data_IF_035658005623
#
_entry.id   IF_035658005623
#
_cell.length_a   1.000
_cell.length_b   1.000
_cell.length_c   1.000
_cell.angle_alpha   90.00
_cell.angle_beta   90.00
_cell.angle_gamma   90.00
#
_symmetry.space_group_name_H-M   'P 1'
#
loop_
_entity.id
_entity.type
_entity.pdbx_description
1 polymer ?
#
# COMPACT_ATOMS: atom_id res chain seq x y z
N UNK A 1 14.16 -29.17 -33.50
CA UNK A 1 15.08 -29.08 -32.21
C UNK A 1 16.23 -28.38 -32.46
N UNK A 2 16.33 -27.02 -31.56
CA UNK A 2 17.13 -26.03 -31.80
C UNK A 2 18.56 -26.33 -31.40
N UNK A 3 19.46 -25.87 -31.90
CA UNK A 3 20.94 -26.51 -31.53
C UNK A 3 21.44 -25.55 -30.30
N UNK A 4 21.75 -26.19 -29.57
CA UNK A 4 22.31 -25.34 -28.29
C UNK A 4 23.88 -25.13 -28.09
N UNK A 5 24.23 -25.04 -29.50
CA UNK A 5 26.02 -24.42 -29.12
C UNK A 5 26.33 -23.47 -29.16
N UNK A 6 25.46 -22.34 -29.49
CA UNK A 6 25.80 -21.21 -28.86
C UNK A 6 25.86 -20.43 -27.54
N UNK A 7 25.76 -21.77 -25.98
CA UNK A 7 26.20 -20.85 -25.15
C UNK A 7 27.46 -20.86 -24.91
N UNK A 8 27.90 -19.32 -25.59
CA UNK A 8 29.73 -19.06 -25.13
C UNK A 8 30.57 -17.96 -25.83
N UNK A 9 29.22 -16.86 -26.42
CA UNK A 9 30.14 -15.38 -26.75
C UNK A 9 28.90 -14.75 -26.14
N UNK A 10 29.52 -14.51 -24.70
CA UNK A 10 29.15 -13.41 -24.46
C UNK A 10 29.63 -12.30 -25.51
N UNK A 11 29.24 -11.13 -25.98
CA UNK A 11 29.78 -10.00 -26.32
C UNK A 11 30.86 -9.95 -25.28
N UNK A 12 32.42 -10.06 -26.09
CA UNK A 12 33.55 -9.32 -25.21
C UNK A 12 33.40 -7.98 -24.97
N UNK A 13 32.62 -7.44 -24.94
CA UNK A 13 32.26 -5.66 -24.88
C UNK A 13 31.72 -4.65 -23.81
N UNK A 14 31.18 -5.68 -22.96
CA UNK A 14 30.87 -4.72 -21.66
C UNK A 14 32.28 -5.00 -20.95
N UNK A 15 33.21 -4.09 -20.95
CA UNK A 15 34.11 -3.76 -20.19
C UNK A 15 33.96 -2.51 -19.37
N UNK A 16 33.90 -2.66 -17.65
CA UNK A 16 33.94 -1.64 -17.61
C UNK A 16 34.80 -0.65 -17.17
N UNK A 17 35.41 0.25 -17.88
CA UNK A 17 36.80 0.76 -18.74
C UNK A 17 36.88 2.34 -18.35
N UNK A 18 34.93 2.61 -18.34
CA UNK A 18 34.91 4.26 -18.29
C UNK A 18 35.31 4.90 -16.22
N UNK A 19 35.86 5.33 -15.78
CA UNK A 19 35.96 6.12 -14.64
C UNK A 19 34.86 7.16 -14.26
N UNK A 20 34.06 6.93 -13.79
CA UNK A 20 32.82 7.92 -13.49
C UNK A 20 33.30 8.43 -11.73
N UNK A 21 33.56 9.84 -11.29
CA UNK A 21 33.10 9.93 -9.59
C UNK A 21 31.72 9.40 -8.90
N UNK A 22 31.65 9.20 -7.99
CA UNK A 22 30.75 9.27 -7.12
C UNK A 22 30.98 9.69 -5.54
N UNK A 23 29.48 10.18 -5.78
CA UNK A 23 29.65 11.41 -4.25
C UNK A 23 28.72 10.53 -3.42
N UNK A 24 28.48 10.33 -2.53
CA UNK A 24 28.03 9.89 -1.01
C UNK A 24 27.33 10.77 -0.73
N UNK A 25 27.40 11.86 -0.84
CA UNK A 25 26.47 12.76 -0.14
C UNK A 25 26.52 14.40 -1.37
N UNK A 26 25.34 14.79 -0.68
CA UNK A 26 24.42 16.00 -1.94
C UNK A 26 25.39 16.80 -2.21
N UNK A 27 25.82 17.21 -3.16
CA UNK A 27 26.84 17.97 -3.93
C UNK A 27 26.98 19.39 -4.15
N UNK A 28 27.34 20.01 -3.53
CA UNK A 28 27.24 22.26 -4.25
C UNK A 28 27.80 21.87 -5.45
N UNK A 29 26.73 22.07 -6.39
CA UNK A 29 26.93 21.93 -7.82
C UNK A 29 28.50 22.59 -8.27
N UNK A 30 29.26 22.49 -7.85
CA UNK A 30 30.50 23.90 -8.81
C UNK A 30 30.56 22.61 -10.06
N UNK A 31 31.52 23.33 -10.88
CA UNK A 31 32.15 22.10 -11.87
C UNK A 31 33.03 21.22 -11.20
N UNK A 32 33.56 20.09 -11.95
CA UNK A 32 34.14 18.91 -10.98
C UNK A 32 35.55 19.38 -10.17
N UNK A 33 35.66 20.52 -10.69
CA UNK A 33 37.00 21.18 -10.42
C UNK A 33 37.03 22.40 -8.84
N UNK A 34 35.93 22.03 -8.91
CA UNK A 34 35.40 23.42 -7.57
C UNK A 34 34.64 22.33 -6.51
N UNK A 35 34.43 21.15 -6.36
CA UNK A 35 34.38 19.97 -5.32
C UNK A 35 34.71 19.39 -4.50
N UNK A 36 34.43 20.26 -2.97
CA UNK A 36 35.08 19.62 -1.56
C UNK A 36 36.39 19.88 -1.90
N UNK A 37 37.01 19.20 -0.12
CA UNK A 37 38.11 19.23 0.17
C UNK A 37 38.77 17.52 -0.32
N UNK A 38 38.05 16.68 -0.46
CA UNK A 38 38.45 15.05 -0.60
C UNK A 38 37.79 14.59 -2.12
N UNK A 39 38.74 14.34 -3.16
CA UNK A 39 38.72 13.54 -4.38
C UNK A 39 37.32 12.30 -4.73
N UNK A 40 36.73 12.50 -5.24
CA UNK A 40 35.59 11.48 -5.30
C UNK A 40 35.91 9.96 -5.06
N UNK A 41 35.25 9.31 -4.96
CA UNK A 41 35.46 7.55 -4.88
C UNK A 41 35.09 7.56 -6.81
N UNK A 42 36.14 6.71 -7.37
CA UNK A 42 35.46 6.21 -9.15
C UNK A 42 35.42 4.98 -9.21
N UNK A 43 33.79 4.95 -9.46
CA UNK A 43 33.53 3.69 -10.19
C UNK A 43 33.78 3.76 -11.60
N UNK A 44 34.19 2.05 -12.22
CA UNK A 44 34.30 1.93 -13.45
C UNK A 44 32.44 1.83 -13.83
N UNK A 45 32.39 2.07 -15.23
CA UNK A 45 31.21 1.75 -15.68
C UNK A 45 31.43 1.30 -16.91
N UNK A 46 30.85 0.81 -17.99
CA UNK A 46 30.59 0.28 -19.28
C UNK A 46 30.54 1.80 -20.19
N UNK A 47 31.65 1.83 -21.21
CA UNK A 47 31.62 2.90 -22.10
C UNK A 47 29.87 3.20 -22.27
N UNK A 48 29.22 2.32 -23.39
CA UNK A 48 28.09 1.87 -23.36
C UNK A 48 27.04 2.68 -22.25
N UNK A 49 27.16 3.06 -21.27
CA UNK A 49 26.14 3.55 -20.29
C UNK A 49 26.57 5.17 -20.63
N UNK A 50 27.87 5.24 -20.25
CA UNK A 50 27.99 6.82 -20.25
C UNK A 50 28.34 7.45 -21.71
N UNK A 51 28.05 6.90 -22.82
CA UNK A 51 28.26 7.06 -23.92
C UNK A 51 29.36 8.53 -24.33
N UNK A 52 30.33 8.36 -23.66
CA UNK A 52 30.99 9.55 -23.95
C UNK A 52 30.66 11.01 -23.53
N UNK A 53 29.32 11.29 -22.64
CA UNK A 53 29.00 12.32 -21.63
C UNK A 53 29.83 12.53 -20.22
N UNK A 54 29.93 13.33 -19.77
CA UNK A 54 30.65 14.45 -18.38
C UNK A 54 29.26 13.37 -17.72
N UNK A 55 29.38 12.66 -16.75
CA UNK A 55 28.70 12.22 -15.84
C UNK A 55 28.92 11.85 -14.33
N UNK A 56 28.55 11.75 -13.57
CA UNK A 56 28.72 11.30 -11.98
C UNK A 56 27.24 10.61 -11.56
N UNK A 57 28.21 9.67 -10.21
CA UNK A 57 27.09 9.01 -9.51
C UNK A 57 26.52 9.79 -7.97
N UNK A 58 25.53 9.95 -7.76
CA UNK A 58 24.75 10.74 -6.61
C UNK A 58 23.80 9.48 -6.14
N UNK A 59 23.76 9.76 -4.52
CA UNK A 59 22.72 8.75 -3.92
C UNK A 59 21.53 9.95 -3.67
N UNK A 60 20.59 8.99 -3.69
CA UNK A 60 19.01 9.59 -3.51
C UNK A 60 19.53 9.71 -2.14
N UNK A 61 18.70 10.75 -1.58
CA UNK A 61 17.81 10.86 -0.54
C UNK A 61 16.08 11.41 -0.25
N UNK A 62 15.68 11.11 0.26
CA UNK A 62 14.21 11.28 0.89
C UNK A 62 13.16 10.43 -0.05
N UNK A 63 12.07 10.76 -0.45
CA UNK A 63 11.08 9.73 -0.71
C UNK A 63 10.03 10.85 -1.66
N UNK A 64 10.25 11.60 -2.21
CA UNK A 64 10.03 12.64 -3.24
C UNK A 64 9.62 12.36 -4.79
N UNK A 65 10.67 11.36 -4.85
CA UNK A 65 10.35 10.53 -6.48
C UNK A 65 10.29 9.73 -6.41
N UNK A 66 9.97 8.70 -5.36
CA UNK A 66 9.40 7.42 -5.55
C UNK A 66 8.19 6.85 -6.91
N UNK A 67 7.17 7.81 -6.69
CA UNK A 67 6.50 7.13 -7.99
C UNK A 67 7.24 7.18 -9.50
N UNK A 68 8.53 7.55 -9.58
CA UNK A 68 9.15 7.44 -10.82
C UNK A 68 10.44 6.40 -10.84
N UNK A 69 10.16 5.58 -9.30
CA UNK A 69 10.79 4.45 -9.23
C UNK A 69 12.09 4.77 -8.78
N UNK A 70 12.60 5.77 -7.73
CA UNK A 70 13.98 6.96 -7.07
C UNK A 70 13.67 6.63 -5.76
N UNK A 71 14.08 5.92 -5.31
CA UNK A 71 14.05 5.71 -3.36
C UNK A 71 15.33 6.03 -2.72
N UNK A 72 15.01 6.33 -1.82
CA UNK A 72 16.34 6.53 -0.77
C UNK A 72 17.46 5.60 -0.67
N UNK A 73 18.49 5.55 -0.82
CA UNK A 73 20.03 5.10 -1.02
C UNK A 73 19.93 4.48 -2.55
N UNK A 74 19.05 5.22 -3.84
CA UNK A 74 19.64 4.91 -5.23
C UNK A 74 20.77 5.37 -5.36
N UNK A 75 21.63 4.90 -6.80
CA UNK A 75 22.82 5.17 -7.12
C UNK A 75 22.21 5.55 -8.15
N UNK A 76 22.30 6.95 -8.88
CA UNK A 76 22.01 7.67 -9.70
C UNK A 76 22.55 8.42 -10.60
N UNK A 77 22.98 7.88 -11.82
CA UNK A 77 23.84 8.35 -13.18
C UNK A 77 23.21 9.69 -13.78
N UNK A 78 24.23 10.50 -13.00
CA UNK A 78 23.72 11.95 -13.62
C UNK A 78 24.60 12.53 -14.83
N UNK A 79 24.33 13.17 -15.53
CA UNK A 79 24.55 13.73 -17.19
C UNK A 79 24.65 15.06 -16.63
N UNK A 80 25.89 15.95 -16.39
CA UNK A 80 26.39 16.81 -15.80
C UNK A 80 25.91 18.05 -17.60
N UNK A 81 25.04 18.82 -17.44
CA UNK A 81 24.26 19.52 -18.39
C UNK A 81 23.50 20.24 -17.91
N UNK A 82 23.44 21.53 -18.20
CA UNK A 82 22.27 22.65 -18.39
C UNK A 82 21.12 22.22 -19.43
N UNK A 83 21.51 21.43 -20.62
CA UNK A 83 20.21 21.45 -21.41
C UNK A 83 19.46 20.26 -20.73
N UNK A 84 18.17 20.64 -20.35
CA UNK A 84 17.50 19.28 -20.09
C UNK A 84 15.84 19.44 -20.72
N UNK A 85 15.05 18.51 -20.26
CA UNK A 85 13.50 18.68 -21.16
C UNK A 85 12.68 18.45 -20.58
N UNK A 86 11.50 18.83 -21.17
CA UNK A 86 10.29 18.43 -20.26
C UNK A 86 9.97 16.86 -19.85
N UNK A 87 9.77 16.75 -18.83
CA UNK A 87 10.08 15.30 -18.45
C UNK A 87 10.94 14.61 -18.09
N UNK A 88 11.97 15.13 -18.26
CA UNK A 88 13.51 14.61 -17.38
C UNK A 88 13.03 14.71 -15.84
N UNK A 89 13.96 13.70 -15.46
CA UNK A 89 14.51 14.22 -14.29
C UNK A 89 15.97 14.51 -13.84
N UNK A 90 15.79 15.90 -13.47
CA UNK A 90 16.76 16.67 -13.27
C UNK A 90 17.46 16.93 -11.98
N UNK A 91 18.80 17.26 -11.98
CA UNK A 91 19.15 17.81 -10.52
C UNK A 91 19.49 19.43 -10.44
N UNK A 92 18.91 19.81 -9.37
CA UNK A 92 19.23 21.47 -9.43
C UNK A 92 19.25 21.37 -8.28
N UNK A 93 20.17 23.00 -8.22
CA UNK A 93 20.64 23.18 -6.56
C UNK A 93 19.66 24.57 -7.01
N UNK A 94 19.19 24.95 -5.28
CA UNK A 94 18.03 25.79 -5.01
C UNK A 94 18.96 26.28 -3.76
N UNK A 95 18.83 27.92 -3.87
CA UNK A 95 19.70 28.33 -2.61
C UNK A 95 21.04 27.54 -1.98
N UNK A 96 21.79 26.75 -2.77
CA UNK A 96 22.54 25.54 -2.35
C UNK A 96 22.28 24.50 -1.95
N UNK A 97 20.72 23.95 -2.16
CA UNK A 97 20.40 22.92 -2.01
C UNK A 97 20.21 22.24 -2.91
N UNK A 98 20.57 20.93 -3.04
CA UNK A 98 20.65 20.24 -4.42
C UNK A 98 19.23 19.16 -4.53
N UNK A 99 18.62 19.28 -5.06
CA UNK A 99 17.65 18.45 -5.13
C UNK A 99 16.81 17.33 -6.19
N UNK A 100 16.38 16.26 -6.36
CA UNK A 100 15.66 15.62 -7.79
C UNK A 100 14.60 16.01 -7.65
N UNK A 101 14.24 16.66 -9.14
CA UNK A 101 12.98 16.95 -9.53
C UNK A 101 12.14 16.42 -10.69
N UNK A 102 11.34 16.40 -11.37
CA UNK A 102 11.00 16.10 -12.57
C UNK A 102 10.64 17.49 -13.30
N UNK A 103 11.57 18.17 -14.27
CA UNK A 103 11.28 19.45 -15.00
C UNK A 103 10.26 19.52 -15.85
N UNK A 104 9.50 19.93 -16.00
CA UNK A 104 7.92 20.56 -16.82
C UNK A 104 8.19 21.96 -16.87
N UNK A 105 7.62 22.54 -18.27
CA UNK A 105 7.19 23.50 -18.61
C UNK A 105 5.92 23.40 -18.89
N UNK A 106 4.33 24.55 -17.93
CA UNK A 106 3.01 24.84 -18.27
C UNK A 106 2.95 25.30 -19.99
N UNK A 107 1.80 25.18 -20.40
CA UNK A 107 0.85 26.25 -21.40
C UNK A 107 1.16 27.37 -21.06
N UNK A 108 1.51 28.33 -20.48
CA UNK A 108 2.04 29.68 -19.94
C UNK A 108 3.05 29.85 -20.01
N UNK A 109 4.32 28.29 -20.58
CA UNK A 109 5.71 29.14 -20.50
C UNK A 109 6.37 28.98 -19.10
N UNK A 110 5.65 28.82 -17.73
CA UNK A 110 6.79 28.87 -16.73
C UNK A 110 7.15 27.37 -16.49
N UNK A 111 8.31 27.51 -15.62
CA UNK A 111 9.36 26.73 -15.03
C UNK A 111 8.88 26.03 -13.92
N UNK A 112 8.78 24.70 -13.62
CA UNK A 112 8.10 23.63 -12.58
C UNK A 112 9.15 22.74 -12.31
N UNK A 113 9.18 22.38 -11.17
CA UNK A 113 10.05 20.88 -10.39
C UNK A 113 8.63 20.25 -9.94
N UNK A 114 8.60 19.42 -10.32
CA UNK A 114 7.86 18.29 -9.88
C UNK A 114 8.02 16.96 -8.75
N UNK A 115 7.23 17.34 -7.79
CA UNK A 115 7.89 15.93 -7.20
C UNK A 115 6.99 14.73 -8.00
N UNK A 116 7.82 13.47 -7.46
CA UNK A 116 6.79 12.36 -7.89
C UNK A 116 6.30 11.22 -6.54
N UNK A 117 5.75 11.88 -5.81
CA UNK A 117 5.41 11.45 -4.50
C UNK A 117 4.18 12.95 -3.82
N UNK A 118 2.96 12.22 -3.74
CA UNK A 118 1.37 13.18 -3.35
C UNK A 118 1.97 13.26 -2.04
N UNK A 119 2.51 13.06 -1.18
CA UNK A 119 3.07 13.77 0.03
C UNK A 119 3.19 15.61 -0.11
N UNK A 120 4.82 15.85 -1.53
CA UNK A 120 5.00 16.74 -1.87
C UNK A 120 4.19 17.41 -2.61
N UNK A 121 4.18 19.01 -2.49
CA UNK A 121 4.02 20.14 -3.74
C UNK A 121 5.02 20.18 -5.08
N UNK A 122 4.00 20.40 -6.04
CA UNK A 122 5.09 21.12 -7.53
C UNK A 122 5.71 22.41 -6.66
N UNK A 123 7.19 23.14 -7.41
CA UNK A 123 7.70 23.89 -6.73
C UNK A 123 7.37 24.70 -8.27
N UNK A 124 7.13 25.95 -8.32
CA UNK A 124 7.44 27.00 -9.72
C UNK A 124 8.87 27.99 -9.20
N UNK A 125 9.76 27.73 -10.81
CA UNK A 125 11.05 28.49 -10.47
C UNK A 125 10.67 30.14 -11.11
N UNK A 126 10.99 30.70 -10.01
CA UNK A 126 10.99 31.97 -9.91
C UNK A 126 12.52 32.87 -10.27
N UNK A 127 12.11 34.50 -10.78
CA UNK A 127 13.06 34.97 -10.92
C UNK A 127 14.25 35.37 -10.17
N UNK A 128 13.40 35.62 -8.37
CA UNK A 128 13.92 35.61 -7.22
C UNK A 128 14.76 34.67 -6.95
N UNK A 129 14.74 33.33 -7.23
CA UNK A 129 15.23 31.68 -6.61
C UNK A 129 16.69 31.93 -7.51
N UNK A 130 17.86 31.57 -6.37
CA UNK A 130 18.93 31.03 -6.67
C UNK A 130 18.98 29.71 -7.03
N UNK A 131 18.55 29.77 -8.58
CA UNK A 131 18.19 27.96 -9.30
C UNK A 131 19.65 27.93 -10.54
N UNK A 132 20.04 26.71 -10.15
CA UNK A 132 21.02 26.08 -10.89
C UNK A 132 21.07 24.79 -11.26
N UNK A 133 20.68 24.34 -12.78
CA UNK A 133 20.18 22.98 -13.24
C UNK A 133 22.03 22.49 -13.40
N UNK A 134 22.06 21.38 -12.57
CA UNK A 134 23.72 20.38 -12.25
C UNK A 134 23.26 19.22 -13.62
N UNK A 135 22.21 19.14 -13.56
CA UNK A 135 22.63 17.78 -14.81
C UNK A 135 20.95 17.65 -14.99
N UNK A 136 20.96 15.90 -15.91
CA UNK A 136 20.14 15.24 -15.68
C UNK A 136 19.83 13.78 -15.53
N UNK A 137 19.40 13.08 -14.98
CA UNK A 137 19.65 11.66 -14.78
C UNK A 137 19.19 10.82 -16.13
N UNK A 138 20.63 10.07 -15.93
CA UNK A 138 20.69 9.40 -17.06
C UNK A 138 19.90 7.97 -16.86
N UNK A 139 20.11 7.32 -15.70
CA UNK A 139 19.48 5.86 -15.24
C UNK A 139 20.33 5.86 -13.75
N UNK A 140 18.92 4.88 -12.96
CA UNK A 140 19.14 4.42 -11.80
C UNK A 140 20.12 3.45 -12.14
N UNK A 141 21.49 2.99 -11.36
CA UNK A 141 22.40 1.83 -11.21
C UNK A 141 21.76 1.04 -9.97
N UNK A 142 20.89 1.04 -9.15
CA UNK A 142 19.99 0.32 -7.87
C UNK A 142 19.32 -0.90 -8.64
N UNK A 143 19.62 -1.76 -7.82
CA UNK A 143 18.47 -2.80 -8.15
C UNK A 143 16.92 -1.91 -8.00
N UNK A 144 15.88 -2.63 -8.60
CA UNK A 144 14.60 -2.11 -8.42
C UNK A 144 14.25 -3.12 -6.88
N UNK A 145 14.35 -1.84 -6.09
CA UNK A 145 13.80 -2.42 -4.87
C UNK A 145 12.34 -1.20 -4.35
N UNK A 146 11.60 -1.80 -3.51
CA UNK A 146 10.61 -1.16 -2.66
C UNK A 146 10.64 -0.86 -1.05
N UNK A 147 10.65 0.05 -0.47
CA UNK A 147 11.08 0.19 0.51
C UNK A 147 9.85 -0.62 1.73
N UNK A 148 10.42 -1.11 2.90
CA UNK A 148 9.40 -1.72 3.36
C UNK A 148 8.36 -1.31 4.13
N UNK A 149 8.46 0.01 4.12
CA UNK A 149 7.65 1.07 4.31
C UNK A 149 6.48 1.02 4.16
N UNK A 150 6.86 1.62 2.28
CA UNK A 150 5.71 1.87 1.40
C UNK A 150 5.27 0.37 1.02
N UNK A 151 5.52 -1.03 1.14
CA UNK A 151 4.54 -2.46 1.37
C UNK A 151 3.77 -2.32 2.76
N UNK A 152 4.59 -1.88 3.62
CA UNK A 152 3.60 -1.59 4.98
C UNK A 152 2.33 -0.54 4.49
N UNK A 153 2.81 0.60 3.95
CA UNK A 153 1.45 1.50 3.36
C UNK A 153 0.44 1.09 2.91
N UNK A 154 0.89 -0.10 1.49
CA UNK A 154 0.09 -0.70 0.84
C UNK A 154 -1.04 -1.06 1.44
N UNK A 155 -0.58 -2.05 2.41
CA UNK A 155 -1.15 -3.41 2.82
C UNK A 155 -2.09 -2.23 4.23
N UNK A 156 -2.02 -1.16 4.79
CA UNK A 156 -2.89 -0.72 5.46
C UNK A 156 -3.69 0.18 4.85
N UNK A 157 -3.80 0.65 3.59
CA UNK A 157 -4.69 1.05 2.84
C UNK A 157 -5.70 0.20 2.40
N UNK A 158 -4.69 -1.07 1.99
CA UNK A 158 -5.93 -2.35 1.87
C UNK A 158 -7.33 -2.68 2.81
N UNK A 159 -6.15 -3.04 4.01
CA UNK A 159 -6.86 -2.99 5.36
C UNK A 159 -7.82 -2.10 5.56
N UNK A 160 -7.59 -0.91 4.96
CA UNK A 160 -8.47 0.00 5.69
C UNK A 160 -9.63 0.06 4.38
N UNK A 161 -9.44 0.08 3.55
CA UNK A 161 -10.13 -0.29 2.05
C UNK A 161 -11.40 -1.42 2.69
N UNK A 162 -10.48 -2.37 3.09
CA UNK A 162 -11.43 -3.72 3.26
C UNK A 162 -12.39 -3.49 4.55
N UNK A 163 -11.83 -2.65 5.43
CA UNK A 163 -13.23 -1.87 6.67
C UNK A 163 -13.68 -1.36 6.54
N UNK A 164 -13.74 -0.75 5.34
CA UNK A 164 -14.75 0.39 4.80
C UNK A 164 -15.79 -0.24 3.79
N UNK A 165 -15.42 -0.87 2.88
CA UNK A 165 -16.09 -2.03 2.19
C UNK A 165 -17.28 -3.17 2.48
N UNK A 166 -16.67 -3.27 3.95
CA UNK A 166 -18.39 -4.64 4.45
C UNK A 166 -18.84 -3.48 4.38
N UNK A 167 -20.53 -4.25 3.74
CA UNK A 167 -21.64 -3.08 4.47
C UNK A 167 -22.21 -3.63 6.26
N UNK A 168 -22.01 -2.70 6.73
CA UNK A 168 -22.23 -2.93 8.40
C UNK A 168 -22.75 -3.99 8.40
N UNK A 169 -21.92 -4.81 9.05
CA UNK A 169 -22.67 -5.99 9.12
C UNK A 169 -23.88 -5.88 10.37
N UNK A 170 -23.54 -5.09 11.43
CA UNK A 170 -24.80 -4.51 12.21
C UNK A 170 -26.21 -4.08 11.54
N UNK A 171 -26.07 -3.70 10.58
CA UNK A 171 -27.53 -3.10 9.72
C UNK A 171 -27.74 -3.96 8.85
N UNK A 172 -27.18 -5.13 8.05
CA UNK A 172 -27.42 -6.58 7.57
C UNK A 172 -27.93 -7.31 8.38
N UNK A 173 -27.44 -7.57 9.76
CA UNK A 173 -28.24 -8.54 10.68
C UNK A 173 -29.20 -7.85 11.63
N UNK A 174 -29.33 -6.53 11.42
CA UNK A 174 -30.80 -5.33 11.61
C UNK A 174 -31.59 -6.27 10.77
N UNK A 175 -31.51 -5.69 9.54
CA UNK A 175 -32.45 -6.07 8.42
C UNK A 175 -32.85 -7.86 8.68
N UNK A 176 -32.01 -8.85 8.83
CA UNK A 176 -32.32 -9.91 9.04
C UNK A 176 -33.16 -10.18 10.20
N UNK A 177 -32.43 -9.95 11.22
CA UNK A 177 -33.24 -9.69 12.27
C UNK A 177 -34.88 -9.80 12.16
N UNK A 178 -34.88 -8.20 11.72
CA UNK A 178 -36.16 -7.86 11.61
C UNK A 178 -37.35 -8.53 10.91
N UNK A 179 -36.61 -9.10 9.86
CA UNK A 179 -37.31 -9.91 8.96
C UNK A 179 -37.95 -11.57 9.41
N UNK A 180 -36.80 -12.07 10.49
CA UNK A 180 -37.29 -13.03 11.10
C UNK A 180 -37.70 -12.91 12.25
N UNK A 181 -37.95 -11.70 13.12
CA UNK A 181 -38.78 -11.55 14.25
C UNK A 181 -39.58 -12.19 14.44
N UNK A 182 -40.40 -12.64 13.82
CA UNK A 182 -41.89 -13.35 14.17
C UNK A 182 -41.51 -15.10 14.68
N UNK A 183 -40.28 -15.53 14.53
CA UNK A 183 -39.47 -17.14 14.68
C UNK A 183 -38.58 -16.75 15.88
N UNK A 184 -38.43 -15.67 16.13
CA UNK A 184 -37.60 -15.59 17.78
C UNK A 184 -39.21 -15.93 19.00
N UNK A 185 -38.30 -16.85 20.27
CA UNK A 185 -39.08 -17.88 20.90
C UNK A 185 -38.85 -16.53 22.55
N UNK A 186 -37.35 -16.78 22.24
CA UNK A 186 -36.84 -16.25 23.68
C UNK A 186 -35.66 -15.33 23.26
N UNK A 187 -34.61 -14.62 24.76
CA UNK A 187 -33.59 -14.59 24.50
C UNK A 187 -32.77 -15.42 23.85
N UNK A 188 -32.81 -16.12 23.72
CA UNK A 188 -31.85 -17.54 23.65
C UNK A 188 -31.90 -17.87 22.21
N UNK A 189 -32.60 -17.46 21.23
CA UNK A 189 -32.93 -17.89 20.01
C UNK A 189 -31.25 -16.55 18.99
N UNK A 190 -31.30 -15.65 20.38
CA UNK A 190 -29.54 -14.94 19.51
C UNK A 190 -28.44 -16.13 19.88
N UNK A 191 -28.45 -16.94 20.58
CA UNK A 191 -27.21 -17.98 20.02
C UNK A 191 -27.49 -19.08 18.47
N UNK A 192 -28.77 -18.87 18.04
CA UNK A 192 -28.76 -19.27 16.33
C UNK A 192 -28.33 -18.40 15.44
N UNK A 193 -28.31 -16.86 16.06
CA UNK A 193 -28.21 -15.68 15.10
C UNK A 193 -26.36 -15.89 15.34
N UNK A 194 -25.67 -15.96 16.51
CA UNK A 194 -24.37 -15.74 16.43
C UNK A 194 -23.79 -17.32 16.02
N UNK A 195 -24.52 -18.59 15.87
CA UNK A 195 -23.80 -19.72 15.56
C UNK A 195 -23.84 -19.43 13.77
N UNK A 196 -24.96 -19.09 13.30
CA UNK A 196 -24.88 -18.53 11.96
C UNK A 196 -23.96 -17.53 11.24
N UNK A 197 -23.98 -16.64 12.28
CA UNK A 197 -22.54 -15.41 11.79
C UNK A 197 -21.11 -16.07 11.92
N UNK A 198 -20.86 -17.09 12.75
CA UNK A 198 -19.88 -18.16 13.26
C UNK A 198 -19.75 -18.48 12.05
N UNK A 199 -20.48 -19.34 11.45
CA UNK A 199 -20.07 -20.45 10.78
C UNK A 199 -20.20 -20.81 9.36
N UNK A 200 -21.36 -19.30 8.83
CA UNK A 200 -21.35 -18.48 7.52
C UNK A 200 -21.12 -17.65 6.92
N UNK A 201 -20.84 -16.68 8.20
CA UNK A 201 -20.52 -15.29 7.94
C UNK A 201 -18.96 -14.80 8.58
N UNK A 202 -17.91 -15.73 8.59
CA UNK A 202 -16.91 -15.37 9.41
C UNK A 202 -16.62 -14.61 10.48
N UNK A 203 -17.81 -14.37 11.52
CA UNK A 203 -17.48 -13.46 12.79
C UNK A 203 -16.98 -14.47 13.63
N UNK A 204 -15.90 -13.79 13.89
CA UNK A 204 -14.38 -14.80 14.95
C UNK A 204 -14.35 -14.18 16.19
N UNK A 205 -15.24 -12.78 16.96
CA UNK A 205 -15.41 -12.49 18.22
C UNK A 205 -15.85 -13.47 18.86
N UNK A 206 -15.65 -13.18 20.25
CA UNK A 206 -16.16 -14.02 21.56
C UNK A 206 -17.78 -13.46 21.69
N UNK A 207 -18.66 -14.38 22.21
CA UNK A 207 -19.91 -13.87 22.04
C UNK A 207 -20.06 -13.13 23.40
N UNK A 208 -19.37 -12.79 24.28
CA UNK A 208 -19.51 -11.09 24.86
C UNK A 208 -19.43 -10.09 24.17
N UNK A 209 -18.58 -9.81 22.81
CA UNK A 209 -18.63 -8.89 21.90
C UNK A 209 -20.06 -8.92 21.25
N UNK A 210 -20.34 -10.11 20.68
CA UNK A 210 -21.92 -10.47 19.98
C UNK A 210 -23.22 -10.21 20.53
N UNK A 211 -23.09 -10.24 22.39
CA UNK A 211 -24.05 -9.52 22.42
C UNK A 211 -23.90 -8.14 23.03
N UNK A 212 -23.09 -7.77 23.09
CA UNK A 212 -22.88 -5.87 22.91
C UNK A 212 -23.00 -5.38 21.73
N UNK A 213 -22.92 -6.27 20.95
CA UNK A 213 -23.79 -6.21 19.18
C UNK A 213 -24.57 -5.90 19.30
N UNK A 214 -25.08 -7.60 19.81
CA UNK A 214 -26.91 -7.64 19.45
C UNK A 214 -27.74 -6.64 20.22
N UNK A 215 -27.16 -5.94 21.67
CA UNK A 215 -28.03 -5.24 22.55
C UNK A 215 -27.95 -3.58 21.86
N UNK A 216 -26.82 -3.42 20.79
CA UNK A 216 -27.08 -1.75 20.25
C UNK A 216 -27.40 -2.19 18.62
N UNK A 217 -28.32 -3.02 17.93
CA UNK A 217 -29.23 -3.27 17.43
C UNK A 217 -30.08 -2.06 17.16
N UNK A 218 -30.85 -1.50 16.29
CA UNK A 218 -31.71 -0.66 16.14
C UNK A 218 -32.88 -1.14 15.60
N UNK A 219 -33.24 -2.31 16.59
CA UNK A 219 -34.66 -3.19 16.58
C UNK A 219 -35.65 -2.24 16.86
N UNK A 220 -36.92 -2.55 15.75
CA UNK A 220 -38.25 -1.81 16.11
C UNK A 220 -39.01 -1.97 18.07
N UNK A 221 -39.71 -1.21 18.47
CA UNK A 221 -39.87 -1.09 19.41
C UNK A 221 -41.03 -2.66 20.07
N UNK A 222 -41.26 -3.22 18.86
CA UNK A 222 -42.62 -4.30 18.85
C UNK A 222 -41.50 -5.67 19.25
N UNK A 223 -40.51 -5.68 18.86
CA UNK A 223 -39.47 -6.74 19.09
C UNK A 223 -39.23 -6.86 20.81
N UNK A 224 -39.29 -8.15 21.20
CA UNK A 224 -39.58 -8.29 22.35
C UNK A 224 -38.45 -9.01 23.33
N UNK A 225 -37.40 -9.53 22.40
CA UNK A 225 -36.39 -10.60 22.61
C UNK A 225 -35.67 -10.94 22.65
N UNK A 226 -35.15 -9.64 23.54
CA UNK A 226 -33.57 -8.76 23.53
C UNK A 226 -32.57 -9.62 24.19
N UNK A 227 -31.70 -9.51 23.45
CA UNK A 227 -30.10 -10.06 23.56
C UNK A 227 -29.65 -9.53 25.03
N UNK A 228 -30.33 -10.23 26.48
CA UNK A 228 -29.55 -10.41 27.75
C UNK A 228 -28.18 -10.51 27.76
N UNK A 229 -26.94 -9.84 28.54
CA UNK A 229 -25.61 -10.42 28.86
C UNK A 229 -25.79 -11.71 29.46
N UNK A 230 -24.71 -12.43 28.83
CA UNK A 230 -24.97 -14.02 29.38
C UNK A 230 -25.88 -14.91 28.56
N UNK A 231 -26.77 -14.59 27.99
CA UNK A 231 -27.55 -14.97 27.49
C UNK A 231 -27.39 -16.29 26.23
N UNK A 232 -26.47 -15.94 25.09
CA UNK A 232 -25.95 -16.78 24.50
C UNK A 232 -25.04 -17.57 25.06
N UNK A 233 -23.88 -16.74 25.92
CA UNK A 233 -23.28 -17.70 26.49
C UNK A 233 -23.68 -19.24 27.32
N UNK A 234 -24.55 -18.93 28.39
CA UNK A 234 -25.34 -19.55 28.91
C UNK A 234 -26.34 -20.94 28.22
N UNK A 235 -26.81 -20.36 26.53
CA UNK A 235 -27.54 -21.25 25.91
C UNK A 235 -26.79 -22.27 25.32
N UNK A 236 -25.30 -21.89 24.48
CA UNK A 236 -24.43 -22.28 23.95
C UNK A 236 -23.64 -23.60 24.91
N UNK A 237 -23.47 -23.27 26.16
CA UNK A 237 -23.13 -23.65 27.28
C UNK A 237 -24.20 -25.16 27.45
N UNK A 238 -25.23 -25.06 27.80
CA UNK A 238 -26.11 -25.75 27.84
C UNK A 238 -26.69 -26.31 26.74
N UNK A 239 -26.50 -26.54 25.86
CA UNK A 239 -26.82 -26.83 24.37
C UNK A 239 -25.23 -27.09 23.81
N UNK A 240 -24.79 -28.95 23.95
CA UNK A 240 -23.52 -29.25 23.52
C UNK A 240 -23.54 -29.01 21.83
N UNK A 241 -24.34 -29.34 20.50
CA UNK A 241 -24.39 -29.78 18.96
C UNK A 241 -24.49 -28.03 18.91
N UNK A 242 -24.49 -26.87 19.65
CA UNK A 242 -24.26 -25.50 19.37
C UNK A 242 -23.16 -25.09 19.51
N UNK A 243 -21.93 -25.61 20.05
CA UNK A 243 -20.59 -25.66 19.79
C UNK A 243 -20.00 -25.98 18.63
N UNK A 244 -20.22 -26.97 17.96
CA UNK A 244 -20.56 -27.55 16.31
C UNK A 244 -20.44 -26.98 15.39
N UNK A 245 -20.43 -27.33 14.18
CA UNK A 245 -20.92 -26.23 13.09
C UNK A 245 -22.05 -26.71 12.56
N UNK A 246 -23.36 -25.28 12.70
CA UNK A 246 -24.23 -25.86 11.74
C UNK A 246 -24.69 -26.44 11.22
N UNK A 247 -24.42 -27.43 9.99
CA UNK A 247 -24.25 -28.11 9.12
C UNK A 247 -24.81 -29.52 10.02
N UNK A 248 -24.02 -29.51 10.86
CA UNK A 248 -24.85 -30.80 11.89
C UNK A 248 -25.87 -30.64 12.96
N UNK A 249 -26.37 -29.54 12.75
CA UNK A 249 -27.83 -29.42 13.89
C UNK A 249 -28.72 -30.19 13.73
N UNK A 250 -29.57 -30.41 12.30
CA UNK A 250 -29.53 -31.51 11.92
C UNK A 250 -30.15 -32.97 12.29
N UNK A 251 -28.85 -33.37 12.25
CA UNK A 251 -28.57 -34.82 12.59
C UNK A 251 -28.32 -34.85 14.42
N UNK A 252 -28.00 -34.06 14.96
CA UNK A 252 -27.62 -33.63 16.36
C UNK A 252 -28.76 -33.56 17.48
N UNK A 253 -30.00 -33.58 16.89
CA UNK A 253 -31.29 -33.27 17.37
C UNK A 253 -31.68 -31.85 17.62
N UNK A 254 -31.37 -31.06 16.75
CA UNK A 254 -31.40 -29.59 17.03
C UNK A 254 -33.14 -29.90 16.99
N UNK A 255 -33.71 -28.49 17.85
CA UNK A 255 -35.15 -28.33 17.28
C UNK A 255 -35.71 -27.72 16.40
N UNK A 256 -36.90 -28.10 15.61
CA UNK A 256 -37.18 -27.56 14.75
C UNK A 256 -37.52 -26.09 14.21
N UNK A 257 -37.88 -25.49 15.89
CA UNK A 257 -37.81 -23.77 15.61
C UNK A 257 -36.47 -23.12 15.28
N UNK A 258 -35.18 -23.81 15.67
CA UNK A 258 -33.99 -23.39 15.65
C UNK A 258 -33.19 -23.72 14.35
N UNK A 259 -33.48 -24.94 13.71
CA UNK A 259 -33.18 -25.32 12.29
C UNK A 259 -34.15 -24.29 11.50
N UNK A 260 -35.13 -23.79 11.72
CA UNK A 260 -36.46 -23.04 10.58
C UNK A 260 -35.83 -21.16 11.00
N UNK A 261 -35.10 -21.26 12.24
CA UNK A 261 -34.80 -19.84 12.34
C UNK A 261 -33.64 -19.92 11.89
N UNK A 262 -32.61 -20.68 11.99
CA UNK A 262 -30.80 -20.75 11.12
C UNK A 262 -31.22 -20.61 9.32
N UNK A 263 -32.21 -21.50 8.40
CA UNK A 263 -32.39 -21.70 7.64
C UNK A 263 -32.62 -20.16 7.28
N UNK A 264 -33.67 -19.52 7.44
CA UNK A 264 -34.09 -18.18 6.99
C UNK A 264 -32.45 -16.66 7.53
N UNK A 265 -32.40 -17.02 8.58
CA UNK A 265 -30.90 -16.39 9.02
C UNK A 265 -30.01 -16.26 7.78
N UNK A 266 -29.58 -17.30 7.37
CA UNK A 266 -28.67 -18.08 6.30
C UNK A 266 -28.95 -17.26 4.88
N UNK A 267 -30.50 -17.00 4.49
CA UNK A 267 -30.96 -16.54 3.62
C UNK A 267 -31.04 -15.11 3.67
N UNK A 268 -31.02 -14.30 4.32
CA UNK A 268 -31.08 -12.96 4.91
C UNK A 268 -29.86 -12.28 5.17
N UNK A 269 -28.62 -13.05 5.78
CA UNK A 269 -27.68 -12.44 5.55
C UNK A 269 -26.25 -12.86 4.26
N UNK A 270 -27.05 -13.19 3.66
CA UNK A 270 -26.23 -13.82 2.24
C UNK A 270 -26.31 -12.56 1.59
#
# INVERSE_FOLDING_TARGET
MRNFSSIGQWPMGLVCDTPVPYYEVGVSCGLPNEMGQLPPEMILLPSEITRGRSVFIVDADGDSMTGVGIYSGDALLIESTQRVHCGEVVMVSIDGEELLKVYYVDDTGRHWLLPANDKYQPCELTADMNVRICGRMVCNLSAPHVSVKHCGEVVRQFKAKQKQHQPDMYERLTEAVIQCSHLFWAASAWAVVYCVMRDKYCYDKPVAEFERMAQALKLPATFRFVCGEGSVQRTISNHEYMRKSIDKWEEQGAADRELKLMTVLIKELA
#
